data_IF_927692053431
#
_entry.id   IF_927692053431
#
_cell.length_a   1.000
_cell.length_b   1.000
_cell.length_c   1.000
_cell.angle_alpha   90.00
_cell.angle_beta   90.00
_cell.angle_gamma   90.00
#
_symmetry.space_group_name_H-M   'P 1'
#
loop_
_entity.id
_entity.type
_entity.pdbx_description
1 polymer ?
#
# COMPACT_ATOMS: atom_id res chain seq x y z
N UNK A 1 -11.50 -12.88 1.98
CA UNK A 1 -12.35 -13.04 0.97
C UNK A 1 -13.57 -12.14 2.20
N UNK A 2 -14.01 -10.99 1.55
CA UNK A 2 -14.46 -10.31 1.82
C UNK A 2 -16.15 -10.19 1.51
N UNK A 3 -16.82 -10.31 2.14
CA UNK A 3 -18.53 -9.55 1.13
C UNK A 3 -18.50 -8.31 1.37
N UNK A 4 -19.31 -7.44 0.78
CA UNK A 4 -19.89 -6.04 0.51
C UNK A 4 -19.37 -5.02 1.29
N UNK A 5 -20.34 -5.15 2.35
CA UNK A 5 -20.79 -4.47 3.76
C UNK A 5 -19.34 -4.80 4.36
N UNK A 6 -18.27 -5.31 4.52
CA UNK A 6 -16.51 -5.67 4.51
C UNK A 6 -15.49 -4.80 4.17
N UNK A 7 -16.19 -4.90 2.84
CA UNK A 7 -15.11 -4.07 1.61
C UNK A 7 -15.35 -2.59 1.82
N UNK A 8 -16.69 -1.93 2.42
CA UNK A 8 -17.23 -0.17 2.60
C UNK A 8 -16.32 0.39 3.11
N UNK A 9 -15.47 -0.08 4.29
CA UNK A 9 -14.76 1.23 4.56
C UNK A 9 -13.17 0.99 3.57
N UNK A 10 -13.05 -0.18 2.89
CA UNK A 10 -11.73 0.50 2.27
C UNK A 10 -12.20 0.86 1.04
N UNK A 11 -13.30 0.54 0.43
CA UNK A 11 -13.99 0.98 -1.10
C UNK A 11 -14.24 2.52 -0.87
N UNK A 12 -14.63 3.18 0.51
CA UNK A 12 -14.45 4.32 0.60
C UNK A 12 -13.67 5.13 0.59
N UNK A 13 -12.18 4.76 1.45
CA UNK A 13 -10.71 5.09 1.73
C UNK A 13 -10.49 5.12 -0.30
N UNK A 14 -10.57 4.00 -0.73
CA UNK A 14 -10.07 4.40 -1.89
C UNK A 14 -10.96 5.04 -2.91
N UNK A 15 -12.35 5.56 -3.13
CA UNK A 15 -12.60 6.52 -3.49
C UNK A 15 -12.28 7.74 -3.34
N UNK A 16 -11.62 8.15 -2.24
CA UNK A 16 -11.10 9.41 -2.16
C UNK A 16 -9.68 9.77 -2.57
N UNK A 17 -8.81 8.49 -2.98
CA UNK A 17 -7.69 8.79 -3.36
C UNK A 17 -7.26 8.71 -4.90
N UNK A 18 -8.37 7.56 -5.68
CA UNK A 18 -7.83 7.02 -6.71
C UNK A 18 -8.41 8.00 -7.99
N UNK A 19 -7.72 8.16 -8.78
CA UNK A 19 -8.28 9.20 -9.79
C UNK A 19 -8.35 9.01 -11.41
N UNK A 20 -8.45 7.14 -10.91
CA UNK A 20 -9.07 6.49 -11.98
C UNK A 20 -10.40 5.71 -11.67
N UNK A 21 -11.41 5.25 -12.94
CA UNK A 21 -12.46 4.67 -12.51
C UNK A 21 -11.94 3.49 -11.85
N UNK A 22 -13.25 3.30 -10.64
CA UNK A 22 -13.12 2.59 -9.93
C UNK A 22 -14.24 1.27 -10.16
N UNK A 23 -13.91 0.30 -9.50
CA UNK A 23 -15.04 -1.29 -9.69
C UNK A 23 -14.89 -1.92 -8.51
N UNK A 24 -16.01 -2.24 -7.84
CA UNK A 24 -15.89 -3.54 -7.29
C UNK A 24 -16.60 -4.92 -7.17
N UNK A 25 -15.77 -6.17 -6.71
CA UNK A 25 -16.66 -7.24 -7.20
C UNK A 25 -16.37 -8.17 -6.07
N UNK A 26 -17.53 -8.26 -5.16
CA UNK A 26 -17.65 -9.11 -3.93
C UNK A 26 -17.91 -10.49 -3.98
N UNK A 27 -17.80 -11.08 -2.70
CA UNK A 27 -18.12 -12.54 -2.59
C UNK A 27 -19.61 -12.32 -2.31
N UNK A 28 -20.35 -13.32 -2.71
CA UNK A 28 -21.56 -14.00 -2.28
C UNK A 28 -21.68 -13.75 -0.94
N UNK A 29 -21.17 -13.15 0.35
CA UNK A 29 -20.91 -13.14 1.26
C UNK A 29 -19.42 -13.76 1.93
N UNK A 30 -19.37 -14.10 3.10
CA UNK A 30 -18.51 -14.95 3.39
C UNK A 30 -18.51 -16.15 3.51
N UNK A 31 -17.52 -16.65 3.02
CA UNK A 31 -17.37 -18.59 3.20
C UNK A 31 -17.91 -19.24 4.02
N UNK A 32 -19.03 -20.13 3.69
CA UNK A 32 -19.57 -20.52 5.41
C UNK A 32 -18.26 -21.92 5.62
N UNK A 33 -18.63 -22.74 6.56
CA UNK A 33 -18.05 -23.50 6.91
C UNK A 33 -18.04 -24.95 6.15
N UNK A 34 -18.52 -25.14 5.12
CA UNK A 34 -18.45 -26.07 4.27
C UNK A 34 -17.80 -25.91 2.78
N UNK A 35 -17.15 -24.07 2.93
CA UNK A 35 -16.86 -23.37 2.25
C UNK A 35 -17.31 -22.74 0.70
N UNK A 36 -18.80 -23.18 1.39
CA UNK A 36 -20.06 -22.37 -0.10
C UNK A 36 -20.26 -20.59 0.57
N UNK A 37 -21.14 -20.36 -0.20
CA UNK A 37 -21.72 -18.99 -0.11
C UNK A 37 -23.15 -18.99 0.05
N UNK A 38 -23.65 -18.24 1.25
CA UNK A 38 -24.68 -18.08 1.27
C UNK A 38 -25.59 -16.86 1.53
N UNK A 39 -25.59 -16.11 0.81
CA UNK A 39 -26.15 -14.96 0.11
C UNK A 39 -27.19 -14.97 -0.73
N UNK A 40 -27.82 -14.37 -1.06
CA UNK A 40 -29.37 -14.47 -2.26
C UNK A 40 -28.89 -13.72 -3.06
N UNK A 41 -29.47 -13.62 -4.42
CA UNK A 41 -29.49 -12.54 -5.33
C UNK A 41 -29.60 -11.26 -4.77
N UNK A 42 -31.15 -11.38 -3.93
CA UNK A 42 -30.97 -9.78 -3.42
C UNK A 42 -30.20 -9.27 -2.21
N UNK A 43 -30.18 -10.37 -1.64
CA UNK A 43 -28.70 -10.35 -0.30
C UNK A 43 -27.78 -9.50 -0.64
N UNK A 44 -27.45 -9.99 -1.52
CA UNK A 44 -26.03 -9.75 -2.34
C UNK A 44 -25.98 -8.31 -2.63
N UNK A 45 -26.98 -7.43 -3.90
CA UNK A 45 -27.49 -6.65 -4.45
C UNK A 45 -27.69 -5.51 -3.29
N UNK A 46 -28.35 -5.95 -2.07
CA UNK A 46 -29.00 -5.12 -1.12
C UNK A 46 -27.40 -4.55 0.22
N UNK A 47 -26.47 -5.18 -0.05
CA UNK A 47 -25.51 -5.40 0.48
C UNK A 47 -24.27 -4.72 -0.67
N UNK A 48 -24.40 -4.64 -1.79
CA UNK A 48 -23.80 -3.60 -2.61
C UNK A 48 -24.17 -2.49 -2.74
N UNK A 49 -25.83 -2.10 -2.12
CA UNK A 49 -26.27 -1.02 -2.82
C UNK A 49 -25.56 0.58 -2.35
N UNK A 50 -24.45 0.33 -0.80
CA UNK A 50 -23.90 0.95 -0.26
C UNK A 50 -23.00 1.74 -0.88
N UNK A 51 -22.46 1.24 -2.08
CA UNK A 51 -21.21 1.72 -2.65
C UNK A 51 -21.96 2.65 -3.98
N UNK A 52 -23.54 1.99 -4.09
CA UNK A 52 -24.14 2.85 -5.67
C UNK A 52 -24.52 4.37 -4.71
N UNK A 53 -25.08 4.25 -3.88
CA UNK A 53 -25.83 5.11 -2.87
C UNK A 53 -24.80 6.07 -2.58
N UNK A 54 -23.72 5.31 -2.26
CA UNK A 54 -22.30 6.38 -2.44
C UNK A 54 -21.28 7.42 -3.00
N UNK A 55 -21.97 7.14 -4.29
CA UNK A 55 -21.08 7.77 -5.38
C UNK A 55 -19.75 6.83 -5.81
N UNK A 56 -19.39 5.85 -5.33
CA UNK A 56 -18.13 5.37 -5.04
C UNK A 56 -17.98 4.60 -6.52
N UNK A 57 -18.14 3.82 -7.04
CA UNK A 57 -18.17 3.12 -8.25
C UNK A 57 -18.33 3.10 -9.57
N UNK A 58 -17.74 2.84 -10.73
CA UNK A 58 -17.54 2.94 -11.90
C UNK A 58 -18.18 1.65 -12.52
N UNK A 59 -18.11 0.73 -12.11
CA UNK A 59 -18.21 -0.76 -12.87
C UNK A 59 -18.33 -1.24 -10.68
N UNK A 60 -19.39 -2.56 -11.22
CA UNK A 60 -19.45 -3.47 -10.37
C UNK A 60 -20.16 -4.93 -11.04
N UNK A 61 -19.28 -6.24 -9.90
CA UNK A 61 -19.28 -7.22 -10.79
C UNK A 61 -19.73 -8.06 -9.12
N UNK A 62 -19.02 -9.72 -9.22
CA UNK A 62 -19.29 -10.76 -8.39
C UNK A 62 -18.66 -11.44 -8.75
N UNK A 63 -17.82 -12.08 -7.68
CA UNK A 63 -16.89 -12.87 -7.54
C UNK A 63 -17.31 -14.49 -7.16
N UNK A 64 -16.65 -15.05 -6.14
CA UNK A 64 -16.72 -16.52 -5.50
C UNK A 64 -18.37 -16.00 -5.26
N UNK A 65 -19.29 -17.56 -5.35
CA UNK A 65 -20.51 -17.27 -4.71
C UNK A 65 -21.38 -17.05 -5.80
N UNK A 66 -20.37 -15.72 -6.42
CA UNK A 66 -22.18 -15.24 -7.72
C UNK A 66 -22.24 -16.23 -8.77
N UNK A 67 -23.89 -15.86 -9.14
CA UNK A 67 -24.18 -16.66 -10.63
C UNK A 67 -24.53 -15.22 -10.91
N UNK A 68 -24.95 -16.00 -12.45
CA UNK A 68 -25.72 -15.06 -13.14
C UNK A 68 -27.25 -14.62 -12.64
N UNK A 69 -28.27 -14.71 -11.61
CA UNK A 69 -29.22 -14.16 -11.12
C UNK A 69 -28.65 -13.24 -9.86
N UNK A 70 -27.33 -13.34 -9.45
CA UNK A 70 -26.67 -12.45 -8.40
C UNK A 70 -26.54 -11.37 -8.93
N UNK A 71 -25.54 -11.07 -10.71
CA UNK A 71 -25.25 -10.17 -11.19
C UNK A 71 -26.41 -9.21 -11.86
N UNK A 72 -27.64 -9.88 -12.35
CA UNK A 72 -28.64 -9.45 -12.71
C UNK A 72 -29.25 -8.97 -11.90
N UNK A 73 -29.38 -9.02 -10.60
CA UNK A 73 -30.04 -8.39 -9.47
C UNK A 73 -29.20 -7.39 -8.86
N UNK A 74 -27.82 -7.29 -9.08
CA UNK A 74 -27.01 -6.19 -8.63
C UNK A 74 -27.61 -5.10 -9.83
N UNK A 75 -27.36 -5.70 -10.68
CA UNK A 75 -27.57 -4.38 -12.14
C UNK A 75 -29.20 -3.75 -12.26
N UNK A 76 -29.87 -4.50 -11.76
CA UNK A 76 -31.38 -3.79 -11.45
C UNK A 76 -31.16 -2.93 -10.54
N UNK A 77 -30.37 -2.98 -9.33
CA UNK A 77 -30.20 -1.66 -8.09
C UNK A 77 -29.05 -1.21 -8.41
N UNK A 78 -28.21 -1.07 -9.30
CA UNK A 78 -27.12 -0.26 -9.72
C UNK A 78 -27.39 0.51 -10.44
N UNK A 79 -28.41 0.08 -11.60
CA UNK A 79 -28.90 1.07 -12.65
C UNK A 79 -30.11 2.74 -12.39
N UNK A 80 -30.25 2.42 -11.06
CA UNK A 80 -31.31 3.36 -10.17
C UNK A 80 -29.81 4.70 -9.82
N UNK A 81 -28.40 4.62 -9.53
CA UNK A 81 -27.77 5.36 -9.59
C UNK A 81 -26.54 5.94 -10.34
N UNK A 82 -25.93 6.94 -10.72
CA UNK A 82 -25.06 7.62 -11.58
C UNK A 82 -23.87 6.92 -11.06
N UNK A 83 -23.10 7.01 -12.15
CA UNK A 83 -21.78 6.37 -12.02
C UNK A 83 -20.70 7.54 -10.70
N UNK A 84 -19.89 7.18 -10.48
CA UNK A 84 -18.89 7.91 -9.96
C UNK A 84 -18.59 9.01 -10.75
N UNK A 85 -18.45 10.68 -10.27
CA UNK A 85 -17.61 11.10 -10.65
C UNK A 85 -16.02 11.19 -10.20
N UNK A 86 -14.77 11.17 -11.92
CA UNK A 86 -13.53 11.24 -11.67
C UNK A 86 -13.34 12.66 -10.71
N UNK A 87 -12.09 12.54 -9.88
CA UNK A 87 -11.75 13.70 -9.09
C UNK A 87 -11.36 14.43 -10.10
N UNK A 88 -11.45 16.10 -9.50
CA UNK A 88 -10.77 17.22 -10.27
C UNK A 88 -9.43 17.15 -10.32
N UNK A 89 -9.09 17.25 -11.45
CA UNK A 89 -7.54 17.85 -11.53
C UNK A 89 -7.29 18.95 -10.46
N UNK A 90 -6.37 18.13 -9.80
CA UNK A 90 -5.59 19.14 -8.57
C UNK A 90 -4.03 19.44 -8.71
N UNK A 91 -3.12 20.47 -7.63
CA UNK A 91 -1.87 20.31 -8.11
C UNK A 91 -1.55 19.08 -7.74
N UNK A 92 -0.35 18.67 -8.93
CA UNK A 92 0.41 17.58 -7.81
C UNK A 92 1.26 17.54 -6.54
N UNK A 93 0.63 16.59 -5.89
CA UNK A 93 1.64 16.78 -4.65
C UNK A 93 2.73 15.18 -4.80
N UNK A 94 3.33 15.32 -3.71
CA UNK A 94 4.40 14.41 -3.56
C UNK A 94 3.71 12.93 -2.71
N UNK A 95 2.78 11.97 -3.05
CA UNK A 95 3.05 11.06 -2.67
C UNK A 95 3.69 9.88 -2.33
N UNK A 96 4.13 9.55 -1.21
CA UNK A 96 4.88 8.09 -1.25
C UNK A 96 4.66 7.23 -0.66
N UNK A 97 4.70 5.94 -0.19
CA UNK A 97 4.13 4.94 0.19
C UNK A 97 5.29 4.07 1.27
N UNK A 98 4.83 3.11 1.86
CA UNK A 98 5.44 2.18 2.57
C UNK A 98 4.31 0.92 2.97
N UNK A 99 3.97 0.41 3.78
CA UNK A 99 2.77 -0.37 3.80
C UNK A 99 1.08 1.02 4.31
N UNK A 100 2.05 2.39 5.03
CA UNK A 100 1.07 3.64 4.59
C UNK A 100 1.64 4.43 3.98
N UNK A 101 0.42 5.30 3.56
CA UNK A 101 0.57 6.48 2.90
C UNK A 101 1.28 7.38 3.36
N UNK A 102 1.68 8.33 2.84
CA UNK A 102 2.58 9.40 3.15
C UNK A 102 2.38 10.78 2.02
N UNK A 103 1.68 11.77 2.32
CA UNK A 103 1.58 12.48 1.66
C UNK A 103 2.42 14.39 2.44
N UNK A 104 3.61 14.29 1.94
CA UNK A 104 4.63 15.21 2.26
C UNK A 104 4.39 16.25 2.68
N UNK A 105 2.98 16.96 1.66
CA UNK A 105 2.12 18.01 2.42
C UNK A 105 2.02 18.33 4.06
N UNK A 106 1.08 16.97 4.48
CA UNK A 106 0.89 16.13 5.44
C UNK A 106 1.37 16.32 6.45
N UNK A 107 3.24 16.23 6.12
CA UNK A 107 3.80 15.71 7.10
C UNK A 107 4.31 16.56 8.52
N UNK A 108 4.47 16.35 9.34
CA UNK A 108 4.95 17.38 10.65
C UNK A 108 6.36 16.50 11.57
N UNK A 109 7.26 16.71 12.05
CA UNK A 109 8.33 16.38 12.65
C UNK A 109 7.80 16.37 14.11
N UNK A 110 8.88 15.63 14.85
CA UNK A 110 8.23 15.87 16.33
C UNK A 110 8.47 16.88 16.83
N UNK A 111 8.80 17.61 16.56
CA UNK A 111 8.18 19.49 17.12
C UNK A 111 7.24 20.13 16.47
N UNK A 112 6.78 19.65 15.33
CA UNK A 112 4.96 19.68 14.88
C UNK A 112 5.52 21.09 13.67
N UNK A 113 7.21 20.89 12.73
CA UNK A 113 7.21 21.41 11.96
C UNK A 113 7.03 20.71 10.93
N UNK A 114 6.40 21.47 9.53
CA UNK A 114 6.31 20.38 8.28
C UNK A 114 7.43 20.54 7.40
N UNK A 115 8.36 19.26 8.15
CA UNK A 115 9.36 18.49 7.51
C UNK A 115 9.35 17.13 7.55
N UNK A 116 10.36 16.85 6.37
CA UNK A 116 10.23 15.38 5.88
C UNK A 116 11.84 15.20 6.50
N UNK A 117 11.73 14.28 7.68
CA UNK A 117 12.93 13.33 8.11
C UNK A 117 12.95 12.40 7.30
N UNK A 118 14.26 12.35 6.70
CA UNK A 118 15.05 11.37 5.64
C UNK A 118 16.16 10.34 6.59
N UNK A 119 15.98 8.90 6.96
CA UNK A 119 16.65 8.48 7.95
C UNK A 119 18.15 7.76 6.93
N UNK A 120 19.14 8.57 7.39
CA UNK A 120 20.75 8.48 7.02
C UNK A 120 21.56 7.24 7.08
N UNK A 121 21.07 6.33 8.51
CA UNK A 121 21.86 5.64 9.29
C UNK A 121 21.90 4.07 8.21
N UNK A 122 21.14 4.09 7.30
CA UNK A 122 20.95 2.85 6.46
C UNK A 122 22.23 3.03 5.04
N UNK A 123 23.26 3.40 5.22
CA UNK A 123 24.15 3.78 4.42
C UNK A 123 25.70 3.44 4.54
N UNK A 124 25.75 2.80 3.62
CA UNK A 124 27.13 2.46 3.55
C UNK A 124 28.17 2.96 3.48
N UNK A 125 28.32 4.12 3.22
CA UNK A 125 29.40 5.48 2.50
C UNK A 125 29.53 5.67 4.08
N UNK A 126 28.20 6.11 4.87
CA UNK A 126 27.88 7.21 6.22
C UNK A 126 28.21 6.14 7.06
N UNK A 127 28.23 5.22 7.42
CA UNK A 127 27.67 4.46 8.81
C UNK A 127 28.43 3.37 8.79
N UNK A 128 29.48 3.49 9.92
CA UNK A 128 30.85 2.50 9.96
C UNK A 128 29.89 0.96 10.09
N UNK A 129 29.18 1.05 11.23
CA UNK A 129 27.83 0.44 11.73
C UNK A 129 27.24 -0.12 10.90
N UNK A 130 26.81 -0.30 10.08
CA UNK A 130 25.40 -0.65 9.11
C UNK A 130 26.50 -1.12 7.81
N UNK A 131 27.80 -0.19 7.37
CA UNK A 131 28.69 -0.76 6.25
C UNK A 131 29.26 -2.49 7.11
N UNK A 132 29.93 -2.45 8.28
CA UNK A 132 30.50 -3.49 9.00
C UNK A 132 29.23 -4.90 8.50
N UNK A 133 28.25 -4.62 9.03
CA UNK A 133 26.58 -5.73 9.25
C UNK A 133 26.70 -6.14 7.58
N UNK A 134 26.30 -5.09 6.65
CA UNK A 134 26.48 -5.66 5.23
C UNK A 134 27.41 -6.63 4.79
N UNK A 135 28.10 -6.29 5.22
CA UNK A 135 29.79 -7.08 4.52
C UNK A 135 29.96 -8.15 5.04
N UNK A 136 29.46 -8.39 6.35
CA UNK A 136 29.12 -9.98 7.57
C UNK A 136 28.16 -10.52 6.68
N UNK A 137 26.87 -9.75 5.79
CA UNK A 137 25.88 -10.30 5.43
C UNK A 137 24.73 -10.69 6.87
N UNK A 138 24.95 -9.93 7.88
CA UNK A 138 24.48 -9.82 8.94
C UNK A 138 22.85 -8.77 8.36
N UNK A 139 22.02 -9.02 7.79
CA UNK A 139 20.87 -8.22 7.52
C UNK A 139 19.92 -8.28 8.80
N UNK A 140 20.00 -9.10 9.70
CA UNK A 140 19.14 -8.97 10.80
C UNK A 140 19.60 -7.88 11.82
N UNK A 141 20.80 -8.11 11.98
CA UNK A 141 20.89 -6.89 13.08
C UNK A 141 21.16 -5.35 11.90
N UNK A 142 21.36 -5.31 10.36
CA UNK A 142 21.39 -3.87 10.12
C UNK A 142 19.67 -3.68 9.42
N UNK A 143 18.68 -4.74 10.14
CA UNK A 143 17.21 -4.10 10.07
C UNK A 143 17.24 -3.40 11.35
N UNK A 144 17.88 -3.53 12.17
CA UNK A 144 17.49 -3.33 13.57
C UNK A 144 18.04 -1.81 13.51
N UNK A 145 18.90 -1.22 13.16
CA UNK A 145 19.03 0.04 12.24
C UNK A 145 18.30 0.61 11.65
N UNK A 146 17.57 0.31 10.87
CA UNK A 146 16.14 0.85 9.62
C UNK A 146 14.93 0.69 10.79
N UNK A 147 14.49 -0.11 11.69
CA UNK A 147 13.64 0.22 12.16
C UNK A 147 13.60 1.09 13.79
N UNK A 148 15.10 1.05 14.02
CA UNK A 148 15.73 2.49 14.97
C UNK A 148 14.85 3.93 14.30
N UNK A 149 15.65 4.03 13.19
CA UNK A 149 15.41 5.06 12.60
C UNK A 149 13.75 5.12 12.32
N UNK A 150 13.18 4.60 12.04
CA UNK A 150 12.14 4.88 12.40
C UNK A 150 11.13 4.87 13.35
N UNK A 151 11.34 4.64 14.61
CA UNK A 151 11.28 4.72 15.88
C UNK A 151 11.55 5.94 16.44
N UNK A 152 13.40 6.53 15.88
CA UNK A 152 13.37 7.83 16.18
C UNK A 152 12.51 8.62 15.47
N UNK A 153 11.77 8.47 14.33
CA UNK A 153 10.92 9.92 14.00
C UNK A 153 11.20 9.81 12.26
N UNK A 154 11.98 8.57 11.76
CA UNK A 154 11.92 8.55 10.04
C UNK A 154 10.94 8.80 9.74
N UNK A 155 10.46 9.33 8.35
CA UNK A 155 9.78 9.53 7.36
C UNK A 155 9.91 8.47 6.64
N UNK A 156 11.12 8.75 6.47
CA UNK A 156 11.96 7.79 4.55
C UNK A 156 12.89 6.97 5.60
N UNK A 157 12.81 5.92 5.06
CA UNK A 157 14.48 5.18 5.29
C UNK A 157 15.51 5.26 3.99
N UNK A 158 16.40 6.36 3.73
CA UNK A 158 17.50 5.92 3.17
C UNK A 158 18.43 4.96 2.89
N UNK A 159 18.78 4.43 1.81
CA UNK A 159 19.05 2.66 1.88
C UNK A 159 20.20 3.23 0.73
N UNK A 160 21.43 2.97 1.00
CA UNK A 160 22.48 3.40 0.48
C UNK A 160 23.64 1.93 1.12
N UNK A 161 24.03 1.47 -0.65
CA UNK A 161 24.54 0.50 -0.65
C UNK A 161 25.98 0.24 -1.43
N UNK A 162 26.70 1.90 -1.66
CA UNK A 162 27.82 2.04 -2.94
C UNK A 162 28.98 1.75 -1.91
N UNK A 163 29.28 0.60 -2.40
CA UNK A 163 31.13 0.60 -1.64
C UNK A 163 31.59 -0.41 -2.99
N UNK A 164 32.91 -0.01 -2.90
CA UNK A 164 34.13 -0.66 -3.89
C UNK A 164 34.07 -2.24 -3.82
N UNK A 165 33.86 -2.62 -2.69
CA UNK A 165 34.37 -4.32 -1.70
C UNK A 165 33.01 -4.53 -1.70
N UNK A 166 31.65 -4.16 -2.46
CA UNK A 166 30.50 -4.97 -2.24
C UNK A 166 29.58 -5.19 -3.63
N UNK A 167 29.07 -6.15 -4.28
CA UNK A 167 28.01 -6.13 -5.11
C UNK A 167 26.63 -5.43 -4.90
N UNK A 168 26.82 -4.04 -4.86
CA UNK A 168 25.72 -3.24 -4.55
C UNK A 168 24.53 -3.83 -5.23
N UNK A 169 24.22 -4.31 -6.17
CA UNK A 169 23.24 -4.63 -6.86
C UNK A 169 22.74 -5.86 -6.18
N UNK A 170 23.74 -7.26 -5.61
CA UNK A 170 22.84 -8.33 -4.59
C UNK A 170 22.53 -7.54 -3.59
N UNK A 171 23.26 -6.59 -2.85
CA UNK A 171 22.63 -5.95 -1.32
C UNK A 171 22.12 -5.12 -2.02
N UNK A 172 21.42 -4.42 -2.57
CA UNK A 172 20.46 -3.60 -2.79
C UNK A 172 18.81 -4.39 -2.42
N UNK A 173 18.87 -5.50 -3.62
CA UNK A 173 17.56 -6.57 -3.46
C UNK A 173 17.75 -7.06 -2.31
N UNK A 174 18.73 -7.64 -1.94
CA UNK A 174 18.10 -8.77 -0.77
C UNK A 174 17.82 -7.38 0.38
N UNK A 175 18.84 -6.55 0.29
CA UNK A 175 18.43 -5.72 2.15
C UNK A 175 16.26 -5.06 1.85
N UNK A 176 16.08 -4.51 0.45
CA UNK A 176 14.87 -4.05 0.32
C UNK A 176 14.54 -5.42 0.53
N UNK A 177 14.00 -6.59 -0.19
CA UNK A 177 13.32 -7.86 -0.32
C UNK A 177 13.20 -8.51 1.60
N UNK A 178 14.19 -8.04 1.98
CA UNK A 178 14.01 -8.22 3.63
C UNK A 178 12.92 -7.07 4.48
N UNK A 179 13.40 -5.96 4.21
CA UNK A 179 12.70 -4.60 4.96
C UNK A 179 11.60 -4.79 4.32
N UNK A 180 10.89 -5.08 3.21
CA UNK A 180 9.70 -5.10 3.03
C UNK A 180 8.81 -6.42 3.60
N UNK A 181 9.73 -7.30 4.26
CA UNK A 181 8.92 -8.38 4.88
C UNK A 181 8.85 -7.92 6.28
N UNK A 182 9.51 -6.95 7.14
CA UNK A 182 9.67 -6.67 8.80
C UNK A 182 7.87 -5.45 8.78
N UNK A 183 7.38 -5.51 8.91
CA UNK A 183 6.38 -4.40 9.32
C UNK A 183 6.51 -2.89 9.75
N UNK A 184 7.31 -2.68 11.00
CA UNK A 184 7.65 -1.89 11.38
C UNK A 184 8.91 -0.77 10.87
N UNK A 185 9.41 -1.78 9.80
CA UNK A 185 10.33 -1.09 9.00
C UNK A 185 9.51 -0.09 7.39
N UNK A 186 8.57 -1.50 6.79
CA UNK A 186 7.97 -1.33 5.65
C UNK A 186 6.89 -0.26 5.57
N UNK A 187 6.43 -0.19 7.07
CA UNK A 187 5.36 1.01 7.04
C UNK A 187 5.80 2.06 6.54
N UNK A 188 7.15 2.60 6.63
CA UNK A 188 7.64 3.87 6.08
C UNK A 188 8.39 3.97 4.46
N UNK A 189 8.12 4.79 3.57
CA UNK A 189 8.59 4.64 2.10
C UNK A 189 10.43 4.80 2.16
N UNK A 190 10.77 4.26 1.62
CA UNK A 190 12.09 3.71 1.21
C UNK A 190 12.84 4.67 0.16
N UNK A 191 13.99 5.26 -0.05
CA UNK A 191 14.87 6.62 -0.72
C UNK A 191 15.62 5.07 -1.04
N UNK A 192 15.83 4.88 -2.07
CA UNK A 192 16.66 4.28 -2.85
C UNK A 192 18.13 5.32 -3.38
N UNK A 193 18.96 4.93 -2.27
CA UNK A 193 19.85 5.51 -2.94
C UNK A 193 21.43 4.98 -4.00
N UNK A 194 21.78 5.46 -5.13
CA UNK A 194 23.27 5.05 -5.72
C UNK A 194 23.53 5.28 -6.80
N UNK A 195 25.15 5.29 -7.08
CA UNK A 195 25.51 6.17 -8.25
C UNK A 195 25.30 5.30 -9.23
N UNK A 196 25.15 4.09 -9.24
CA UNK A 196 25.04 3.22 -10.64
C UNK A 196 23.13 3.25 -10.64
N UNK A 197 22.73 3.40 -11.65
CA UNK A 197 21.48 3.73 -11.84
C UNK A 197 20.39 2.06 -11.93
N UNK A 198 21.71 0.95 -12.13
CA UNK A 198 20.76 -0.02 -12.69
C UNK A 198 20.67 -0.80 -10.75
N UNK A 199 21.55 -0.19 -10.06
CA UNK A 199 21.24 -0.26 -8.42
C UNK A 199 19.73 0.14 -8.02
N UNK A 200 19.84 1.18 -8.28
CA UNK A 200 18.61 2.29 -8.39
C UNK A 200 16.82 1.10 -8.26
N UNK A 201 17.22 0.95 -10.31
CA UNK A 201 16.23 0.03 -10.49
C UNK A 201 16.05 -1.62 -9.66
N UNK A 202 16.88 -2.12 -9.32
CA UNK A 202 16.52 -3.36 -8.99
C UNK A 202 16.50 -3.69 -7.97
N UNK A 203 16.14 -1.77 -6.51
CA UNK A 203 15.59 -1.83 -5.34
C UNK A 203 14.04 -2.28 -5.33
#
# INVERSE_FOLDING_TARGET
ALGANHMAPFVERLAKVVECFMHVYSNAGLPNAMGGYDDTPDTMAEQNEVFFKSGWLNMVGGCCGSTPPHIKRIREVASQYSPRALPDETRPKMWLSGLEDLVVEDVHNHLGMPFLNVGERCNISGSIRFKKLMMKGDFQTAMDIAKKQVDDGAHVIDINVDDGMLDGLAAMQKFVKIAVTEPEVAKVPFMLDASKFDIVVAG
#
